data_IF_661302636601
#
_entry.id   IF_661302636601
#
_cell.length_a   1.000
_cell.length_b   1.000
_cell.length_c   1.000
_cell.angle_alpha   90.00
_cell.angle_beta   90.00
_cell.angle_gamma   90.00
#
_symmetry.space_group_name_H-M   'P 1'
#
loop_
_entity.id
_entity.type
_entity.pdbx_description
1 polymer ?
#
# COMPACT_ATOMS: atom_id res chain seq x y z
N UNK A 1 13.15 2.03 -41.72
CA UNK A 1 12.29 2.18 -40.67
C UNK A 1 12.97 1.46 -39.28
N UNK A 2 13.74 2.38 -38.18
CA UNK A 2 14.12 2.00 -37.22
C UNK A 2 13.00 1.57 -35.92
N UNK A 3 12.67 0.03 -35.74
CA UNK A 3 11.62 -0.09 -34.57
C UNK A 3 12.87 0.04 -33.36
N UNK A 4 12.74 1.03 -32.71
CA UNK A 4 12.82 1.10 -30.85
C UNK A 4 12.50 0.13 -30.43
N UNK A 5 12.86 -1.45 -30.23
CA UNK A 5 12.41 -2.07 -29.32
C UNK A 5 13.60 -1.96 -28.01
N UNK A 6 12.62 -1.00 -27.41
CA UNK A 6 13.63 -1.04 -25.89
C UNK A 6 13.68 -2.08 -24.99
N UNK A 7 15.49 -2.63 -24.94
CA UNK A 7 15.92 -3.65 -24.46
C UNK A 7 15.56 -3.42 -23.04
N UNK A 8 15.01 -3.81 -22.68
CA UNK A 8 14.50 -4.00 -20.52
C UNK A 8 15.49 -5.20 -20.46
N UNK A 9 16.64 -5.07 -19.87
CA UNK A 9 17.64 -5.79 -19.71
C UNK A 9 16.97 -6.47 -18.00
N UNK A 10 16.71 -8.07 -18.34
CA UNK A 10 16.61 -8.81 -16.90
C UNK A 10 17.44 -9.07 -16.37
N UNK A 11 18.39 -8.38 -14.98
CA UNK A 11 19.60 -8.79 -14.68
C UNK A 11 19.80 -9.09 -12.86
N UNK A 12 18.84 -9.03 -12.35
CA UNK A 12 19.17 -8.36 -10.98
C UNK A 12 18.53 -10.00 -10.13
N UNK A 13 18.06 -10.57 -10.78
CA UNK A 13 17.89 -11.86 -10.34
C UNK A 13 16.10 -11.85 -9.24
N UNK A 14 15.53 -10.45 -9.37
CA UNK A 14 14.40 -10.03 -8.66
C UNK A 14 13.34 -9.79 -10.18
N UNK A 15 13.31 -10.76 -11.39
CA UNK A 15 12.27 -10.62 -12.24
C UNK A 15 11.27 -11.29 -11.83
N UNK A 16 9.99 -10.35 -11.86
CA UNK A 16 8.72 -11.71 -11.43
C UNK A 16 8.32 -12.34 -12.69
N UNK A 17 8.85 -13.68 -12.34
CA UNK A 17 8.49 -14.72 -13.78
C UNK A 17 6.94 -14.34 -13.89
N UNK A 18 6.96 -15.02 -15.23
CA UNK A 18 5.74 -15.06 -15.85
C UNK A 18 4.21 -15.61 -15.13
N UNK A 19 4.99 -16.58 -14.88
CA UNK A 19 4.21 -17.57 -13.99
C UNK A 19 3.59 -17.42 -12.01
N UNK A 20 4.47 -15.86 -12.45
CA UNK A 20 3.66 -15.50 -10.86
C UNK A 20 2.81 -14.34 -11.03
N UNK A 21 3.10 -13.70 -12.48
CA UNK A 21 2.16 -12.77 -12.60
C UNK A 21 0.81 -13.63 -12.82
N UNK A 22 0.47 -14.63 -13.49
CA UNK A 22 -0.08 -15.49 -14.20
C UNK A 22 -0.90 -15.51 -12.70
N UNK A 23 -0.37 -16.34 -11.79
CA UNK A 23 -1.06 -16.39 -10.58
C UNK A 23 -1.86 -15.42 -10.11
N UNK A 24 -1.30 -13.89 -9.58
CA UNK A 24 -1.67 -12.78 -9.57
C UNK A 24 -3.04 -12.81 -9.77
N UNK A 25 -2.69 -12.71 -11.48
CA UNK A 25 -3.65 -12.07 -12.42
C UNK A 25 -5.17 -13.15 -12.24
N UNK A 26 -5.05 -14.59 -12.24
CA UNK A 26 -5.83 -15.60 -11.96
C UNK A 26 -6.93 -15.62 -10.38
N UNK A 27 -5.95 -15.03 -9.32
CA UNK A 27 -6.88 -14.69 -8.30
C UNK A 27 -7.20 -13.67 -8.47
N UNK A 28 -6.70 -12.59 -9.21
CA UNK A 28 -7.58 -11.23 -9.19
C UNK A 28 -8.68 -10.90 -10.10
N UNK A 29 -8.34 -12.10 -11.15
CA UNK A 29 -9.89 -12.36 -11.79
C UNK A 29 -10.38 -12.89 -11.98
N UNK A 30 -10.41 -14.09 -11.46
CA UNK A 30 -10.63 -15.46 -11.64
C UNK A 30 -10.82 -16.64 -12.66
N UNK A 31 -11.43 -17.33 -13.03
CA UNK A 31 -11.79 -18.14 -14.32
C UNK A 31 -12.61 -17.23 -15.18
N UNK A 32 -12.33 -17.40 -16.62
CA UNK A 32 -13.21 -16.24 -17.38
C UNK A 32 -12.41 -16.56 -18.65
N UNK A 33 -12.34 -18.05 -19.16
CA UNK A 33 -12.17 -18.35 -20.55
C UNK A 33 -13.34 -17.95 -21.33
N UNK A 34 -12.94 -17.18 -22.49
CA UNK A 34 -13.55 -16.61 -23.38
C UNK A 34 -14.17 -14.98 -23.55
N UNK A 35 -13.31 -14.42 -22.67
CA UNK A 35 -14.16 -12.66 -22.12
C UNK A 35 -13.25 -12.00 -23.17
N UNK A 36 -13.43 -10.78 -22.98
CA UNK A 36 -12.48 -9.40 -24.30
C UNK A 36 -11.60 -9.42 -23.11
N UNK A 37 -10.48 -9.33 -24.40
CA UNK A 37 -9.12 -9.26 -23.83
C UNK A 37 -8.87 -7.47 -23.94
N UNK A 38 -9.64 -6.51 -23.42
CA UNK A 38 -10.53 -5.22 -23.32
C UNK A 38 -10.73 -4.67 -21.64
N UNK A 39 -11.72 -5.86 -21.65
CA UNK A 39 -12.59 -5.69 -20.66
C UNK A 39 -11.72 -6.38 -19.10
N UNK A 40 -11.21 -6.90 -19.28
CA UNK A 40 -10.07 -7.72 -18.36
C UNK A 40 -8.96 -6.87 -17.51
N UNK A 41 -8.64 -6.52 -18.81
CA UNK A 41 -7.97 -4.91 -18.10
C UNK A 41 -8.21 -3.88 -17.28
N UNK A 42 -9.37 -3.29 -17.88
CA UNK A 42 -10.03 -2.56 -17.12
C UNK A 42 -10.15 -3.28 -15.62
N UNK A 43 -11.21 -4.28 -15.50
CA UNK A 43 -11.32 -5.23 -14.58
C UNK A 43 -10.10 -5.03 -13.12
N UNK A 44 -8.92 -5.51 -13.84
CA UNK A 44 -7.98 -5.84 -12.98
C UNK A 44 -7.23 -4.10 -12.77
N UNK A 45 -7.13 -3.43 -13.25
CA UNK A 45 -6.84 -1.99 -13.01
C UNK A 45 -7.71 -1.46 -11.83
N UNK A 46 -9.41 -2.08 -12.26
CA UNK A 46 -10.05 -1.61 -11.05
C UNK A 46 -10.03 -2.31 -9.97
N UNK A 47 -9.64 -3.00 -9.81
CA UNK A 47 -9.44 -4.26 -8.73
C UNK A 47 -8.08 -4.28 -8.06
N UNK A 48 -7.03 -3.52 -8.64
CA UNK A 48 -5.81 -3.02 -8.29
C UNK A 48 -5.95 -2.05 -7.48
N UNK A 49 -6.61 -1.03 -8.35
CA UNK A 49 -6.96 0.41 -7.40
C UNK A 49 -7.33 0.41 -6.22
N UNK A 50 -8.76 -0.52 -6.18
CA UNK A 50 -9.50 -0.69 -5.17
C UNK A 50 -8.88 -1.61 -3.85
N UNK A 51 -7.80 -2.56 -4.02
CA UNK A 51 -6.48 -2.78 -3.25
C UNK A 51 -5.58 -2.18 -2.89
N UNK A 52 -4.89 -0.86 -3.56
CA UNK A 52 -4.42 -0.24 -2.75
C UNK A 52 -5.12 1.49 -2.24
N UNK A 53 -6.53 1.32 -2.91
CA UNK A 53 -7.17 2.20 -1.32
C UNK A 53 -7.46 1.31 -0.41
N UNK A 54 -7.85 0.50 -0.47
CA UNK A 54 -8.32 -0.46 0.91
C UNK A 54 -6.90 -0.34 1.75
N UNK A 55 -5.49 -0.79 1.71
CA UNK A 55 -4.26 -0.59 2.17
C UNK A 55 -3.90 1.04 2.55
N UNK A 56 -4.61 1.95 1.36
CA UNK A 56 -3.66 2.84 2.23
C UNK A 56 -4.90 3.85 3.44
N UNK A 57 -6.10 2.92 3.02
CA UNK A 57 -7.23 3.07 3.95
C UNK A 57 -6.89 2.71 5.70
N UNK A 58 -6.53 1.58 5.13
CA UNK A 58 -6.19 0.27 6.56
C UNK A 58 -4.70 1.09 7.39
N UNK A 59 -3.70 1.75 6.25
CA UNK A 59 -2.76 1.94 6.43
C UNK A 59 -2.93 3.38 7.47
N UNK A 60 -4.01 4.24 6.90
CA UNK A 60 -4.36 5.34 7.60
C UNK A 60 -5.17 5.38 8.78
N UNK A 61 -5.85 4.18 9.48
CA UNK A 61 -5.96 3.45 10.71
C UNK A 61 -5.64 3.21 11.54
N UNK A 62 -4.28 2.69 10.91
CA UNK A 62 -3.26 2.12 11.83
C UNK A 62 -2.33 3.31 12.18
N UNK A 63 -2.25 4.32 12.14
CA UNK A 63 -1.63 5.50 11.86
C UNK A 63 -2.51 6.39 13.23
N UNK A 64 -3.94 6.61 12.94
CA UNK A 64 -5.00 7.19 13.84
C UNK A 64 -4.64 6.38 15.30
N UNK A 65 -4.66 4.93 15.43
CA UNK A 65 -4.77 4.60 16.48
C UNK A 65 -3.89 4.23 16.81
N UNK A 66 -2.39 4.46 16.53
CA UNK A 66 -1.23 4.39 17.15
C UNK A 66 -0.68 5.96 17.82
N UNK A 67 -1.61 7.27 17.02
CA UNK A 67 -1.50 8.67 17.23
C UNK A 67 -2.29 8.47 18.35
N UNK A 68 -3.66 8.09 18.73
CA UNK A 68 -4.21 7.88 19.77
C UNK A 68 -3.76 7.74 21.05
N UNK A 69 -3.33 6.53 20.94
CA UNK A 69 -2.29 5.93 21.97
C UNK A 69 -0.74 6.91 22.57
N UNK A 70 -0.33 7.33 21.20
CA UNK A 70 0.65 8.44 21.73
C UNK A 70 -0.11 9.95 22.35
N UNK A 71 -1.55 10.04 22.05
CA UNK A 71 -1.81 11.17 23.28
C UNK A 71 -2.16 10.91 24.73
N UNK A 72 -2.94 9.23 24.77
CA UNK A 72 -2.75 9.14 26.18
C UNK A 72 -1.91 8.47 27.03
N UNK A 73 -0.79 8.91 26.41
CA UNK A 73 0.68 8.85 26.74
C UNK A 73 1.03 9.96 27.86
N UNK A 74 0.08 11.04 27.78
CA UNK A 74 0.13 12.15 28.55
C UNK A 74 1.64 13.28 28.33
N UNK A 75 1.85 13.72 29.51
CA UNK A 75 3.44 14.42 28.97
C UNK A 75 4.81 13.94 29.20
N UNK A 76 4.64 12.57 29.48
CA UNK A 76 5.68 11.42 29.17
C UNK A 76 5.59 10.92 28.34
N UNK A 77 5.33 11.54 27.01
CA UNK A 77 5.00 10.55 25.57
C UNK A 77 6.28 11.22 24.97
N UNK A 78 6.72 9.95 24.18
CA UNK A 78 7.81 9.56 23.32
C UNK A 78 7.37 8.53 22.35
N UNK A 79 8.02 8.72 21.46
CA UNK A 79 8.36 7.83 20.21
C UNK A 79 8.98 6.47 20.68
N UNK A 80 9.65 6.70 21.09
CA UNK A 80 10.72 5.22 22.13
C UNK A 80 9.36 4.63 22.62
N UNK A 81 8.74 5.13 23.52
CA UNK A 81 7.79 4.70 24.69
C UNK A 81 6.69 4.04 23.36
N UNK A 82 6.13 4.59 22.36
CA UNK A 82 4.86 4.19 21.15
C UNK A 82 5.51 3.00 20.60
N UNK A 83 6.95 3.42 20.41
CA UNK A 83 7.60 2.48 19.26
C UNK A 83 7.73 1.18 20.19
N UNK A 84 7.94 0.96 21.55
CA UNK A 84 7.84 -0.18 22.73
C UNK A 84 6.81 -0.82 23.05
N UNK A 85 6.02 0.31 23.55
CA UNK A 85 4.01 -0.38 23.25
C UNK A 85 3.76 -1.01 21.75
N UNK A 86 3.73 -0.58 20.72
CA UNK A 86 3.65 -1.51 19.52
C UNK A 86 4.71 -2.41 18.82
N UNK A 87 5.68 -3.08 19.22
CA UNK A 87 6.72 -3.29 19.34
C UNK A 87 6.89 -3.16 17.83
N UNK A 88 7.55 -1.36 17.47
CA UNK A 88 8.17 -1.03 16.36
C UNK A 88 9.00 -0.43 17.20
N UNK A 89 10.13 -0.21 16.11
CA UNK A 89 11.30 1.03 16.33
C UNK A 89 10.32 2.34 16.43
N UNK A 90 11.64 3.38 17.21
CA UNK A 90 11.12 4.55 17.19
C UNK A 90 10.89 5.20 16.12
N UNK A 91 11.87 4.84 14.73
CA UNK A 91 11.40 5.87 13.68
C UNK A 91 9.89 5.40 13.16
N UNK A 92 9.71 3.60 12.82
CA UNK A 92 8.37 3.62 12.63
C UNK A 92 6.94 4.19 13.36
N UNK A 93 7.39 4.21 14.60
CA UNK A 93 6.75 5.20 15.63
C UNK A 93 6.00 6.52 15.39
N UNK A 94 7.01 7.21 14.81
CA UNK A 94 6.93 8.61 14.56
C UNK A 94 6.53 8.64 13.79
N UNK A 95 7.05 8.01 12.33
CA UNK A 95 5.94 7.86 11.34
C UNK A 95 4.79 7.38 10.99
N UNK A 96 4.18 6.82 12.06
CA UNK A 96 2.55 6.48 12.06
C UNK A 96 2.01 7.83 12.70
N UNK A 97 2.56 8.41 13.73
CA UNK A 97 1.84 9.24 14.33
C UNK A 97 1.99 11.02 13.11
N UNK A 98 2.82 10.96 12.81
CA UNK A 98 3.47 11.76 11.58
C UNK A 98 2.48 11.65 10.29
N UNK A 99 1.90 10.21 9.95
CA UNK A 99 1.43 10.49 9.28
C UNK A 99 -0.11 10.40 9.62
N UNK A 100 -0.86 10.25 10.92
CA UNK A 100 -1.69 10.64 11.35
C UNK A 100 -2.15 12.13 11.26
N UNK A 101 -1.42 13.06 11.06
CA UNK A 101 -1.66 14.36 11.48
C UNK A 101 -2.06 14.53 9.69
N UNK A 102 -1.15 13.80 9.09
CA UNK A 102 -1.55 14.13 7.18
C UNK A 102 -3.00 14.04 7.11
N UNK A 103 -3.47 12.80 7.59
CA UNK A 103 -4.87 12.27 7.70
C UNK A 103 -6.12 13.18 8.34
N UNK A 104 -5.38 13.52 9.15
CA UNK A 104 -6.19 14.62 10.01
C UNK A 104 -6.91 16.00 8.98
N UNK A 105 -5.35 16.77 8.22
CA UNK A 105 -5.68 17.69 7.63
C UNK A 105 -6.52 17.49 6.32
N UNK A 106 -6.34 16.18 6.31
CA UNK A 106 -7.32 15.82 4.73
C UNK A 106 -8.85 15.82 4.72
N UNK A 107 -9.33 15.88 6.18
CA UNK A 107 -10.58 15.57 6.94
C UNK A 107 -11.49 16.96 7.58
N UNK A 108 -10.40 17.56 7.45
CA UNK A 108 -11.01 19.25 7.64
C UNK A 108 -11.73 19.83 6.68
N UNK A 109 -13.47 20.27 6.48
CA UNK A 109 -13.60 21.32 5.80
C UNK A 109 -12.88 22.78 5.96
N UNK A 110 -12.63 23.06 5.10
CA UNK A 110 -11.44 24.95 4.89
C UNK A 110 -12.87 25.58 4.71
#
# INVERSE_FOLDING_TARGET
MNTHTAHLSPDDGYGVEEHEVQAVLAELVGDREGEDPAWWLTHLNSRHALLLAVASRVADLKALAADEIYRSMGEDRSYAKLGATLNLSRSRAQQLVERAARVNVDTEPG
#
